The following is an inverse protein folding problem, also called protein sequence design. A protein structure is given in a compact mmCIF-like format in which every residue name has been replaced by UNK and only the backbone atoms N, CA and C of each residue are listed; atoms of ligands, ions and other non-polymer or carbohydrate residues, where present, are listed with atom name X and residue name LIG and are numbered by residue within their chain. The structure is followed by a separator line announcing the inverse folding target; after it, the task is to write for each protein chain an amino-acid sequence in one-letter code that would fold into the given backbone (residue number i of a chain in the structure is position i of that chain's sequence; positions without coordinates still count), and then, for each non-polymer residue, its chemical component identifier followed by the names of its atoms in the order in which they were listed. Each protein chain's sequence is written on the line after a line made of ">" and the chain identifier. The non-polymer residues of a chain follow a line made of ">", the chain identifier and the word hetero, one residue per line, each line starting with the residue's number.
data_IF_372477877330
#
_entry.id   IF_372477877330
#
_cell.length_a   1.000
_cell.length_b   1.000
_cell.length_c   1.000
_cell.angle_alpha   90.00
_cell.angle_beta   90.00
_cell.angle_gamma   90.00
#
_symmetry.space_group_name_H-M   'P 1'
#
loop_
_entity.id
_entity.type
_entity.pdbx_description
1 polymer ?
#
# COMPACT_ATOMS: atom_id res chain seq x y z
N UNK A 1 -3.35 8.95 -2.97
CA UNK A 1 -4.20 8.04 -1.84
C UNK A 1 -4.02 7.13 -0.84
N UNK A 2 -3.62 7.28 -0.08
CA UNK A 2 -3.39 5.85 1.30
C UNK A 2 -4.58 5.69 0.97
N UNK A 3 -4.69 4.00 0.33
CA UNK A 3 -5.59 3.29 0.19
C UNK A 3 -6.52 2.32 1.75
N UNK A 4 -4.70 2.78 2.81
CA UNK A 4 -5.17 1.75 3.85
C UNK A 4 -6.28 2.06 4.81
N UNK A 5 -6.10 2.93 5.24
CA UNK A 5 -7.27 3.26 6.32
C UNK A 5 -8.65 3.31 5.33
N UNK A 6 -8.84 3.77 4.03
CA UNK A 6 -9.71 3.32 2.91
C UNK A 6 -9.96 2.30 2.86
N UNK A 7 -9.07 1.30 3.27
CA UNK A 7 -9.84 -0.56 2.34
C UNK A 7 -10.43 -0.94 3.55
N UNK A 8 -10.92 -0.42 4.79
CA UNK A 8 -11.76 -1.04 5.27
C UNK A 8 -13.24 -0.20 5.08
N UNK A 9 -13.54 0.83 4.09
CA UNK A 9 -14.47 1.03 3.63
C UNK A 9 -15.65 0.72 2.67
N UNK A 10 -16.37 0.18 3.15
CA UNK A 10 -16.98 -1.24 1.95
C UNK A 10 -17.50 -0.54 0.69
N UNK A 11 -17.45 1.12 0.49
CA UNK A 11 -17.55 1.77 -0.56
C UNK A 11 -16.49 1.09 -1.34
N UNK A 12 -15.51 0.67 -1.38
CA UNK A 12 -14.04 0.53 -2.10
C UNK A 12 -14.24 -1.10 -2.71
N UNK A 13 -14.91 -1.90 -1.64
CA UNK A 13 -14.93 -3.21 -2.12
C UNK A 13 -16.29 -3.30 -3.39
N UNK A 14 -17.45 -2.53 -3.53
CA UNK A 14 -18.42 -2.09 -4.00
C UNK A 14 -17.61 -1.83 -5.25
N UNK A 15 -16.65 -0.88 -5.41
CA UNK A 15 -15.99 -0.62 -6.34
C UNK A 15 -14.83 -1.75 -6.96
N UNK A 16 -14.51 -2.42 -6.49
CA UNK A 16 -13.83 -3.38 -6.70
C UNK A 16 -14.26 -4.33 -7.49
N UNK A 17 -15.45 -4.81 -7.01
CA UNK A 17 -16.36 -5.90 -7.37
C UNK A 17 -16.74 -5.51 -8.89
N UNK A 18 -17.09 -4.08 -8.77
CA UNK A 18 -17.63 -3.72 -10.38
C UNK A 18 -16.98 -3.52 -11.19
N UNK A 19 -15.51 -3.27 -10.59
CA UNK A 19 -14.66 -3.03 -11.82
C UNK A 19 -13.84 -4.29 -12.66
N UNK A 20 -14.16 -5.71 -11.95
CA UNK A 20 -13.45 -6.80 -11.76
C UNK A 20 -14.95 -7.03 -13.12
N UNK A 21 -16.34 -6.99 -12.84
CA UNK A 21 -17.18 -7.15 -14.08
C UNK A 21 -17.42 -6.52 -14.86
N UNK A 22 -16.61 -5.45 -15.00
CA UNK A 22 -16.40 -4.34 -16.35
C UNK A 22 -15.39 -5.20 -16.98
N UNK A 23 -14.92 -5.95 -16.77
CA UNK A 23 -13.30 -6.40 -17.01
C UNK A 23 -11.55 -5.02 -17.64
N UNK A 24 -11.92 -4.18 -16.92
CA UNK A 24 -11.25 -3.08 -16.91
C UNK A 24 -9.57 -3.17 -17.02
N UNK A 25 -9.06 -4.00 -17.60
CA UNK A 25 -7.81 -4.51 -18.07
C UNK A 25 -7.08 -3.27 -17.79
N UNK A 26 -7.51 -2.28 -17.66
CA UNK A 26 -6.60 -1.14 -18.00
C UNK A 26 -6.61 -0.54 -16.61
N UNK A 27 -7.11 -0.58 -15.09
CA UNK A 27 -7.11 -0.64 -13.78
C UNK A 27 -5.44 -0.94 -13.19
N UNK A 28 -5.24 -0.21 -12.73
CA UNK A 28 -3.64 -0.60 -11.79
C UNK A 28 -4.48 -0.01 -10.35
N UNK A 29 -4.60 -0.91 -9.55
CA UNK A 29 -4.66 -0.36 -7.92
C UNK A 29 -3.78 -0.42 -7.21
N UNK A 30 -2.96 0.25 -6.37
CA UNK A 30 -1.58 -0.19 -5.32
C UNK A 30 -2.73 -0.16 -4.03
N UNK A 31 -2.29 -1.08 -3.50
CA UNK A 31 -2.34 -0.81 -2.02
C UNK A 31 -1.14 -0.46 -1.37
N UNK A 32 -1.11 0.71 -0.65
CA UNK A 32 0.02 0.60 0.74
C UNK A 32 -0.08 -0.14 1.61
N UNK A 33 0.74 -0.99 2.36
CA UNK A 33 0.24 -1.82 3.06
C UNK A 33 1.25 -1.68 4.12
N UNK A 34 1.38 -0.45 4.86
CA UNK A 34 2.67 -0.39 5.86
C UNK A 34 1.86 -0.52 7.40
N UNK A 35 1.03 -1.50 7.40
CA UNK A 35 0.58 -2.43 8.65
C UNK A 35 0.27 -0.97 9.92
N UNK A 36 0.16 0.23 9.40
CA UNK A 36 -0.50 1.97 10.46
C UNK A 36 -1.74 1.87 10.19
N UNK A 37 -2.52 2.85 10.81
CA UNK A 37 -3.34 3.57 10.65
C UNK A 37 -3.92 4.36 11.62
N UNK A 38 -4.21 5.38 11.43
CA UNK A 38 -4.76 6.64 12.17
C UNK A 38 -4.37 6.23 13.60
N UNK A 39 -5.00 5.66 14.17
CA UNK A 39 -5.60 4.67 15.43
C UNK A 39 -4.18 4.25 16.25
N UNK A 40 -3.70 3.57 15.22
CA UNK A 40 -2.64 2.49 15.69
C UNK A 40 -2.64 1.50 14.38
N UNK A 41 -1.82 -0.06 14.79
CA UNK A 41 -1.63 -0.74 13.67
C UNK A 41 -2.87 -1.80 13.27
N UNK A 42 -3.02 -2.14 12.09
CA UNK A 42 -3.79 -2.37 11.43
C UNK A 42 -4.60 -4.12 12.31
N UNK A 43 -3.60 -4.55 12.56
CA UNK A 43 -3.51 -5.84 13.50
C UNK A 43 -4.23 -5.91 14.75
N UNK A 44 -4.40 -4.70 15.10
CA UNK A 44 -5.43 -4.20 16.67
C UNK A 44 -6.78 -3.40 16.49
N UNK A 45 -6.70 -2.94 15.24
CA UNK A 45 -8.03 -2.14 15.02
C UNK A 45 -8.86 -3.34 14.51
N UNK A 46 -8.50 -3.63 12.88
CA UNK A 46 -9.43 -4.40 11.72
C UNK A 46 -8.35 -5.20 10.63
N UNK A 47 -8.10 -6.51 11.33
CA UNK A 47 -6.57 -7.37 10.48
C UNK A 47 -7.54 -7.36 9.07
N UNK A 48 -6.66 -7.18 8.12
CA UNK A 48 -7.08 -7.15 6.54
C UNK A 48 -6.22 -8.74 6.02
N UNK A 49 -5.73 -9.59 6.72
CA UNK A 49 -5.35 -10.42 6.17
C UNK A 49 -4.77 -10.54 5.49
N UNK A 50 -5.33 -11.54 3.89
CA UNK A 50 -4.23 -11.51 2.77
C UNK A 50 -5.31 -10.58 1.99
N UNK A 51 -4.87 -9.27 1.42
CA UNK A 51 -5.24 -8.49 0.54
C UNK A 51 -4.73 -9.17 -1.27
N UNK A 52 -4.37 -10.03 -0.88
CA UNK A 52 -4.12 -10.88 -2.32
C UNK A 52 -5.02 -11.45 -2.75
N UNK A 53 -5.24 -12.15 -1.50
CA UNK A 53 -6.54 -13.66 -1.81
C UNK A 53 -7.89 -12.98 -1.81
N UNK A 54 -8.56 -11.46 -1.53
CA UNK A 54 -8.88 -10.70 -1.38
C UNK A 54 -9.62 -9.94 -2.52
N UNK A 55 -8.59 -9.56 -3.34
CA UNK A 55 -7.97 -9.19 -4.62
C UNK A 55 -8.66 -10.60 -5.56
N UNK A 56 -8.13 -11.28 -5.78
CA UNK A 56 -8.18 -12.19 -6.58
C UNK A 56 -10.02 -13.23 -5.72
N UNK A 57 -10.57 -13.16 -5.43
CA UNK A 57 -11.84 -13.73 -5.08
C UNK A 57 -12.79 -12.81 -6.04
N UNK A 58 -12.45 -11.41 -5.93
CA UNK A 58 -12.65 -10.38 -6.83
C UNK A 58 -12.63 -10.86 -8.28
N UNK A 59 -11.69 -12.19 -8.46
CA UNK A 59 -11.63 -11.91 -9.84
C UNK A 59 -9.99 -10.62 -10.65
N UNK A 60 -9.88 -10.32 -9.63
CA UNK A 60 -8.53 -9.78 -9.63
C UNK A 60 -7.44 -10.08 -10.27
N UNK A 61 -6.16 -9.64 -11.25
CA UNK A 61 -5.00 -9.80 -10.75
C UNK A 61 -4.36 -9.53 -9.64
N UNK A 62 -3.60 -9.83 -8.92
CA UNK A 62 -3.63 -9.32 -7.57
C UNK A 62 -1.50 -9.86 -7.82
N UNK A 63 -0.71 -9.36 -6.80
CA UNK A 63 0.52 -9.41 -6.46
C UNK A 63 1.03 -8.75 -4.89
N UNK A 64 1.72 -9.36 -4.18
CA UNK A 64 2.60 -8.58 -3.12
C UNK A 64 3.70 -8.20 -3.54
N UNK A 65 4.43 -7.36 -3.02
CA UNK A 65 5.76 -7.22 -3.35
C UNK A 65 6.22 -6.37 -2.36
N UNK A 66 7.70 -6.02 -2.38
CA UNK A 66 8.30 -4.98 -1.27
C UNK A 66 8.37 -3.43 -2.33
N UNK A 67 7.44 -2.43 -1.39
CA UNK A 67 7.48 -1.68 -1.56
C UNK A 67 8.42 -0.18 -1.85
N UNK A 68 9.50 -0.79 -1.57
CA UNK A 68 11.01 -0.05 -1.30
C UNK A 68 11.70 -0.33 -2.65
N UNK A 69 11.21 -1.63 -3.34
CA UNK A 69 12.16 -2.49 -4.30
C UNK A 69 11.47 -1.52 -5.45
N UNK A 70 12.33 -0.96 -5.90
CA UNK A 70 11.80 -0.01 -7.90
C UNK A 70 11.82 -1.54 -8.99
N UNK A 71 12.89 -2.24 -8.64
CA UNK A 71 12.62 -3.20 -9.68
C UNK A 71 11.28 -4.20 -9.71
N UNK A 72 11.10 -4.33 -8.58
CA UNK A 72 9.75 -5.40 -8.07
C UNK A 72 8.60 -4.32 -8.77
N UNK A 73 8.82 -2.99 -8.18
CA UNK A 73 7.52 -2.10 -8.90
C UNK A 73 7.62 -2.53 -10.31
N UNK A 74 8.47 -1.79 -11.08
CA UNK A 74 8.85 -1.66 -12.29
C UNK A 74 8.27 -3.10 -12.80
N UNK A 75 8.28 -4.43 -12.38
CA UNK A 75 7.96 -5.40 -12.93
C UNK A 75 6.81 -5.73 -12.80
N UNK A 76 5.71 -5.80 -11.32
CA UNK A 76 4.53 -5.32 -11.13
C UNK A 76 4.05 -4.61 -11.94
N UNK A 77 4.21 -4.02 -12.69
CA UNK A 77 3.30 -2.65 -13.70
C UNK A 77 3.30 -3.22 -14.65
N UNK A 78 3.96 -3.48 -15.38
CA UNK A 78 5.17 -4.25 -16.77
C UNK A 78 4.07 -5.49 -16.91
N UNK A 79 3.94 -6.15 -15.59
CA UNK A 79 3.06 -7.34 -15.70
C UNK A 79 1.61 -6.91 -16.01
N UNK A 80 1.25 -6.16 -14.69
CA UNK A 80 -0.29 -5.53 -15.06
C UNK A 80 -0.64 -4.68 -16.48
N UNK A 81 0.03 -4.17 -17.23
CA UNK A 81 -0.03 -3.30 -17.85
C UNK A 81 -0.46 -4.39 -19.42
N UNK A 82 0.08 -6.16 -19.03
CA UNK A 82 0.05 -7.14 -19.86
C UNK A 82 -1.44 -7.87 -19.93
N UNK A 83 -2.17 -8.02 -18.75
CA UNK A 83 -3.46 -8.40 -17.98
C UNK A 83 -4.37 -7.53 -18.64
N UNK A 84 -5.68 -7.89 -19.79
CA UNK A 84 -6.05 -7.31 -20.20
C UNK A 84 -7.82 -7.60 -20.18
N UNK A 85 -8.09 -8.61 -19.65
CA UNK A 85 -9.61 -9.21 -19.26
C UNK A 85 -9.89 -9.10 -17.44
N UNK A 86 -8.95 -8.51 -16.89
CA UNK A 86 -9.07 -8.22 -15.32
C UNK A 86 -8.31 -7.18 -15.54
N UNK A 87 -8.75 -6.13 -14.29
CA UNK A 87 -8.05 -5.05 -13.47
C UNK A 87 -6.93 -6.15 -12.27
N UNK A 88 -6.08 -5.04 -12.16
CA UNK A 88 -4.78 -5.90 -11.29
C UNK A 88 -4.78 -4.42 -9.74
N UNK A 89 -4.23 -5.75 -8.94
CA UNK A 89 -4.11 -4.94 -7.84
C UNK A 89 -2.58 -5.24 -7.34
N UNK A 90 -1.87 -4.39 -7.28
CA UNK A 90 -0.56 -4.08 -6.23
C UNK A 90 -0.09 -3.91 -5.35
N UNK A 91 -0.31 -4.82 -4.10
CA UNK A 91 0.12 -4.69 -2.77
C UNK A 91 1.48 -4.51 -2.53
N UNK A 92 1.57 -3.13 -2.15
CA UNK A 92 3.03 -2.78 -1.99
C UNK A 92 3.32 -2.94 -0.64
N UNK A 93 4.11 -3.41 0.30
CA UNK A 93 4.55 -3.89 1.78
C UNK A 93 5.74 -2.70 1.91
N UNK A 94 5.33 -2.01 2.74
CA UNK A 94 6.52 -0.49 3.09
C UNK A 94 6.38 -0.39 4.61
N UNK A 95 7.58 0.43 4.77
CA UNK A 95 7.42 0.94 5.91
C UNK A 95 7.11 2.31 6.35
N UNK A 96 6.15 2.98 7.09
CA UNK A 96 5.57 3.87 7.60
C UNK A 96 7.02 5.13 7.63
N UNK A 97 7.26 6.23 6.77
CA UNK A 97 8.32 6.98 7.08
C UNK A 97 9.92 6.41 6.76
N UNK A 98 9.76 5.70 5.79
CA UNK A 98 10.81 4.96 5.50
C UNK A 98 12.07 5.81 4.53
N UNK A 99 13.26 5.74 5.37
CA UNK A 99 14.48 6.78 5.23
C UNK A 99 14.27 8.08 6.18
N UNK A 100 13.61 7.92 7.40
CA UNK A 100 13.30 9.23 8.08
C UNK A 100 13.53 8.01 9.81
N UNK A 101 14.51 8.08 10.05
CA UNK A 101 14.94 7.12 11.06
C UNK A 101 13.91 7.50 12.40
N UNK A 102 13.31 8.59 13.00
CA UNK A 102 12.22 8.83 13.86
C UNK A 102 10.97 8.64 13.41
N UNK A 103 10.69 8.62 11.95
CA UNK A 103 9.51 8.35 11.45
C UNK A 103 8.84 7.23 11.60
N UNK A 104 9.81 5.86 11.00
CA UNK A 104 9.96 4.98 11.18
C UNK A 104 9.89 3.78 12.48
N UNK A 105 10.14 4.93 14.16
CA UNK A 105 9.92 4.23 14.93
C UNK A 105 8.49 4.43 15.95
N UNK A 106 7.56 5.26 14.81
CA UNK A 106 6.51 5.47 15.20
C UNK A 106 5.08 4.82 14.40
N UNK A 107 3.93 4.71 14.54
CA UNK A 107 2.94 4.58 14.39
C UNK A 107 2.07 5.77 13.67
N UNK A 108 2.23 6.88 14.27
CA UNK A 108 1.47 7.89 14.28
C UNK A 108 1.60 9.14 12.65
N UNK A 109 0.60 8.95 12.80
CA UNK A 109 0.00 9.77 11.41
C UNK A 109 0.71 11.26 11.42
N UNK A 110 0.64 11.91 12.48
CA UNK A 110 0.93 13.29 12.72
C UNK A 110 2.29 13.37 13.67
N UNK A 111 3.47 14.39 13.59
CA UNK A 111 4.35 13.88 14.15
C UNK A 111 5.03 15.22 14.35
N UNK A 112 5.26 15.70 15.53
CA UNK A 112 5.68 17.17 15.98
C UNK A 112 7.83 16.88 15.54
N UNK A 113 7.90 17.23 14.48
CA UNK A 113 9.64 17.28 14.25
C UNK A 113 10.18 18.19 14.93
N UNK A 114 11.42 17.92 16.28
CA UNK A 114 11.99 18.76 16.77
C UNK A 114 13.71 18.85 15.72
N UNK A 115 14.15 20.09 15.91
CA UNK A 115 15.38 20.29 15.77
C UNK A 115 16.32 19.63 15.55
N UNK A 116 16.87 18.30 16.13
CA UNK A 116 17.23 16.94 16.59
C UNK A 116 17.03 15.89 16.04
N UNK A 117 15.66 15.86 15.70
CA UNK A 117 15.38 14.49 15.05
C UNK A 117 15.24 15.11 12.89
N UNK A 118 15.33 16.25 13.26
CA UNK A 118 16.01 16.89 11.39
C UNK A 118 17.12 16.61 11.41
N UNK A 119 17.85 16.70 12.46
CA UNK A 119 19.32 16.89 12.09
C UNK A 119 19.36 15.30 11.84
N UNK A 120 18.85 14.18 12.49
CA UNK A 120 19.45 13.03 12.44
C UNK A 120 18.72 12.82 11.28
N UNK A 121 17.58 13.06 10.34
CA UNK A 121 17.00 12.35 9.28
C UNK A 121 18.10 13.03 8.39
N UNK A 122 18.49 14.58 8.37
CA UNK A 122 19.88 14.82 7.33
C UNK A 122 20.51 14.14 7.42
N UNK A 123 20.92 13.57 8.08
CA UNK A 123 22.23 12.72 8.28
C UNK A 123 22.17 11.58 7.68
N UNK A 124 21.01 10.80 8.18
CA UNK A 124 20.67 9.44 7.48
C UNK A 124 20.54 9.75 5.91
N UNK A 125 20.05 10.68 5.32
CA UNK A 125 19.58 10.69 3.69
C UNK A 125 21.02 10.94 2.92
N UNK A 126 22.24 11.73 3.94
CA UNK A 126 23.45 11.93 3.49
C UNK A 126 24.77 10.86 3.26
N UNK A 127 24.26 9.96 4.13
CA UNK A 127 25.19 8.41 4.24
C UNK A 127 24.50 7.57 3.18
#
# INVERSE_FOLDING_TARGET
>A
MCIRDRSQEGQNWEAILYAAQQKLGNLILFVDDNKAQIDGYVSQINEMESYVDKFKSFHWDAVEINGHDYNAIHEAITHAKEVKDKPSAIILHTVKGKGCTFAERTWCHHISVSKEDMQEALQALEA
#
